data_IF_018913596851
#
_entry.id   IF_018913596851
#
_cell.length_a   1.000
_cell.length_b   1.000
_cell.length_c   1.000
_cell.angle_alpha   90.00
_cell.angle_beta   90.00
_cell.angle_gamma   90.00
#
_symmetry.space_group_name_H-M   'P 1'
#
loop_
_entity.id
_entity.type
_entity.pdbx_description
1 polymer ?
#
# COMPACT_ATOMS: atom_id res chain seq x y z
N UNK A 1 21.07 5.21 8.01
CA UNK A 1 19.35 6.03 7.85
C UNK A 1 18.62 5.25 8.53
N UNK A 2 17.61 5.23 9.06
CA UNK A 2 17.04 4.07 10.16
C UNK A 2 15.47 3.76 8.54
N UNK A 3 16.36 1.75 8.59
CA UNK A 3 14.84 1.35 7.75
C UNK A 3 13.50 1.62 9.12
N UNK A 4 13.01 2.26 8.43
CA UNK A 4 11.53 2.46 8.96
C UNK A 4 10.16 1.79 8.23
N UNK A 5 10.01 1.04 8.91
CA UNK A 5 8.97 0.42 8.26
C UNK A 5 7.39 0.15 8.76
N UNK A 6 6.17 0.33 7.67
CA UNK A 6 5.13 0.02 8.41
C UNK A 6 4.33 -1.15 7.83
N UNK A 7 3.55 -1.51 8.65
CA UNK A 7 3.24 -2.79 9.25
C UNK A 7 1.39 -2.62 8.86
N UNK A 8 0.60 -2.95 8.05
CA UNK A 8 -0.99 -2.55 7.59
C UNK A 8 -1.62 -3.86 6.55
N UNK A 9 -2.86 -3.58 7.27
CA UNK A 9 -3.88 -4.56 6.06
C UNK A 9 -4.54 -4.14 5.33
N UNK A 10 -4.64 -4.05 4.03
CA UNK A 10 -5.35 -3.32 2.73
C UNK A 10 -6.40 -3.97 1.82
N UNK A 11 -7.58 -3.04 1.61
CA UNK A 11 -8.66 -4.23 0.54
C UNK A 11 -8.51 -2.86 -0.46
N UNK A 12 -8.57 -3.07 -1.80
CA UNK A 12 -9.04 -2.19 -2.86
C UNK A 12 -9.96 -2.59 -3.72
N UNK A 13 -10.73 -2.21 -3.89
CA UNK A 13 -12.45 -2.58 -4.65
C UNK A 13 -11.84 -2.18 -5.49
N UNK A 14 -12.07 -2.69 -7.11
CA UNK A 14 -12.25 -2.22 -8.32
C UNK A 14 -13.78 -1.69 -8.52
N UNK A 15 -14.09 -0.61 -9.48
CA UNK A 15 -14.76 0.27 -9.76
C UNK A 15 -15.40 -1.01 -10.83
N UNK A 16 -14.99 -1.95 -11.64
CA UNK A 16 -15.40 -2.73 -12.58
C UNK A 16 -15.50 -4.14 -12.19
N UNK A 17 -15.76 -4.06 -10.63
CA UNK A 17 -16.12 -5.55 -9.75
C UNK A 17 -14.64 -6.38 -9.51
N UNK A 18 -14.79 -6.83 -8.35
CA UNK A 18 -13.44 -7.55 -7.97
C UNK A 18 -12.78 -6.76 -6.84
N UNK A 19 -11.66 -7.05 -6.53
CA UNK A 19 -10.50 -6.33 -5.68
C UNK A 19 -9.59 -7.01 -5.69
N UNK A 20 -8.52 -6.94 -4.47
CA UNK A 20 -7.32 -7.68 -3.89
C UNK A 20 -7.41 -6.97 -2.80
N UNK A 21 -7.09 -8.10 -1.57
CA UNK A 21 -6.51 -7.81 -0.56
C UNK A 21 -4.86 -8.18 0.24
N UNK A 22 -4.67 -7.47 1.39
CA UNK A 22 -3.23 -7.77 1.62
C UNK A 22 -3.49 -7.85 3.49
N UNK A 23 -2.81 -8.88 3.69
CA UNK A 23 -2.49 -8.92 5.03
C UNK A 23 -1.37 -8.95 5.24
N UNK A 24 -0.72 -8.11 6.62
CA UNK A 24 0.42 -7.84 7.59
C UNK A 24 1.71 -7.95 6.00
N UNK A 25 1.19 -6.41 5.55
CA UNK A 25 1.74 -5.77 4.34
C UNK A 25 2.89 -4.94 4.85
N UNK A 26 3.87 -5.60 4.19
CA UNK A 26 5.14 -4.59 4.89
C UNK A 26 5.86 -3.27 3.82
N UNK A 27 5.97 -1.84 3.88
CA UNK A 27 6.28 -0.64 3.21
C UNK A 27 7.89 -0.25 3.81
N UNK A 28 8.78 -0.18 3.22
CA UNK A 28 9.62 0.23 4.03
C UNK A 28 9.05 2.64 3.70
N UNK A 29 9.83 2.99 4.81
CA UNK A 29 9.49 4.20 4.31
C UNK A 29 10.49 5.11 5.18
N UNK A 30 10.90 6.42 4.30
CA UNK A 30 12.37 7.44 4.46
C UNK A 30 11.11 8.27 5.77
N UNK A 31 10.03 8.46 6.48
CA UNK A 31 9.63 8.95 7.46
C UNK A 31 9.35 8.25 8.01
N UNK A 32 9.04 9.82 9.28
CA UNK A 32 8.23 9.25 10.79
C UNK A 32 6.46 8.44 10.28
N UNK A 33 5.95 9.17 9.19
CA UNK A 33 4.59 8.94 9.07
C UNK A 33 4.72 8.61 7.51
N UNK A 34 3.25 8.40 7.29
CA UNK A 34 3.05 7.88 6.07
C UNK A 34 0.93 8.09 5.85
N UNK A 35 0.71 9.27 5.07
CA UNK A 35 -0.75 9.07 4.71
C UNK A 35 -1.43 7.78 3.78
N UNK A 36 -2.70 7.79 4.49
CA UNK A 36 -3.48 6.74 3.24
C UNK A 36 -2.98 7.05 2.17
N UNK A 37 -2.88 7.84 1.51
CA UNK A 37 -3.29 8.72 -0.04
C UNK A 37 -2.12 7.99 -0.89
N UNK A 38 -0.64 8.71 0.07
CA UNK A 38 0.74 8.12 -0.52
C UNK A 38 0.79 6.23 -0.30
N UNK A 39 0.35 6.23 1.02
CA UNK A 39 0.23 4.31 1.45
C UNK A 39 -0.54 3.63 -0.36
N UNK A 40 -1.94 4.00 -0.66
CA UNK A 40 -2.62 3.99 -1.25
C UNK A 40 -1.53 3.56 -2.98
N UNK A 41 -0.87 4.85 -3.22
CA UNK A 41 0.13 4.93 -4.56
C UNK A 41 1.24 4.11 -4.79
N UNK A 42 1.82 4.03 -3.00
CA UNK A 42 2.21 2.86 -3.57
C UNK A 42 2.19 1.07 -3.54
N UNK A 43 0.66 0.79 -3.22
CA UNK A 43 0.38 -0.56 -3.14
C UNK A 43 -0.02 -0.75 -4.74
N UNK A 44 -1.11 0.34 -5.21
CA UNK A 44 -1.08 0.61 -6.78
C UNK A 44 -0.07 0.32 -7.68
N UNK A 45 1.25 1.00 -6.98
CA UNK A 45 2.25 1.28 -7.86
C UNK A 45 3.04 -0.17 -7.78
N UNK A 46 3.19 -1.03 -6.94
CA UNK A 46 3.60 -2.02 -6.53
C UNK A 46 3.11 -3.02 -7.19
N UNK A 47 2.16 -3.41 -6.80
CA UNK A 47 1.01 -4.15 -7.18
C UNK A 47 0.87 -4.14 -8.41
N UNK A 48 1.54 -3.27 -9.28
CA UNK A 48 0.98 -2.72 -10.97
C UNK A 48 -0.72 -2.90 -11.35
N UNK A 49 -1.33 -2.43 -10.48
CA UNK A 49 -2.89 -2.45 -10.69
C UNK A 49 -3.46 -1.33 -11.44
N UNK A 50 -2.69 -0.39 -12.38
CA UNK A 50 -2.78 0.24 -13.07
C UNK A 50 -2.57 -0.13 -14.69
N UNK A 51 -3.56 -0.57 -15.78
CA UNK A 51 -3.41 -1.10 -17.18
C UNK A 51 -3.61 -0.44 -17.38
#
# INVERSE_FOLDING_TARGET
MSDKRVCFDFDVCFSNGGGVQGQDFRLDIDGDDIGDESLAEYIIGDLRLLM
#
